data_IF_353734426956
#
_entry.id   IF_353734426956
#
_cell.length_a   1.000
_cell.length_b   1.000
_cell.length_c   1.000
_cell.angle_alpha   90.00
_cell.angle_beta   90.00
_cell.angle_gamma   90.00
#
_symmetry.space_group_name_H-M   'P 1'
#
loop_
_entity.id
_entity.type
_entity.pdbx_description
1 polymer ?
#
# COMPACT_ATOMS: atom_id res chain seq x y z
N UNK A 1 10.24 -2.22 -10.29
CA UNK A 1 9.20 -1.33 -8.87
C UNK A 1 8.16 -1.94 -8.49
N UNK A 2 7.60 -2.45 -7.22
CA UNK A 2 6.60 -3.22 -7.52
C UNK A 2 5.75 -2.32 -6.83
N UNK A 3 4.78 -1.90 -6.94
CA UNK A 3 3.80 -1.32 -6.32
C UNK A 3 2.92 -2.73 -5.64
N UNK A 4 3.05 -2.97 -4.41
CA UNK A 4 1.71 -3.48 -3.51
C UNK A 4 0.85 -2.69 -2.95
N UNK A 5 -0.63 -2.92 -3.44
CA UNK A 5 -1.75 -2.40 -3.12
C UNK A 5 -2.35 -3.19 -2.39
N UNK A 6 -2.20 -3.42 -0.92
CA UNK A 6 -2.85 -4.05 0.19
C UNK A 6 -4.64 -3.55 0.42
N UNK A 7 -4.98 -3.87 -0.38
CA UNK A 7 -6.52 -3.57 -0.17
C UNK A 7 -6.96 -5.01 0.52
N UNK A 8 -7.28 -5.06 1.96
CA UNK A 8 -7.79 -5.96 2.73
C UNK A 8 -9.46 -6.09 2.65
N UNK A 9 -9.90 -6.87 1.86
CA UNK A 9 -11.22 -7.49 1.48
C UNK A 9 -11.70 -8.69 1.25
N UNK A 10 -11.83 -9.60 1.47
CA UNK A 10 -12.12 -10.85 1.63
C UNK A 10 -12.29 -11.63 -0.14
N UNK A 11 -12.22 -10.44 -1.18
CA UNK A 11 -11.99 -10.37 -2.38
C UNK A 11 -10.71 -11.35 -2.68
N UNK A 12 -10.10 -12.26 -2.05
CA UNK A 12 -8.80 -12.69 -2.19
C UNK A 12 -8.49 -13.30 -3.93
N UNK A 13 -9.63 -13.73 -4.75
CA UNK A 13 -9.62 -14.59 -5.48
C UNK A 13 -9.35 -14.07 -7.15
N UNK A 14 -9.68 -13.17 -7.28
CA UNK A 14 -9.66 -12.40 -8.47
C UNK A 14 -8.35 -11.54 -8.36
N UNK A 15 -7.82 -10.68 -6.88
CA UNK A 15 -6.28 -10.40 -7.58
C UNK A 15 -5.09 -10.85 -7.96
N UNK A 16 -5.23 -11.90 -8.47
CA UNK A 16 -4.45 -13.16 -9.30
C UNK A 16 -3.93 -12.29 -10.30
N UNK A 17 -4.58 -12.05 -11.50
CA UNK A 17 -4.81 -11.57 -12.88
C UNK A 17 -4.30 -10.23 -12.65
N UNK A 18 -4.47 -9.23 -11.93
CA UNK A 18 -4.21 -8.16 -11.59
C UNK A 18 -2.37 -8.10 -11.79
N UNK A 19 -1.88 -9.15 -10.41
CA UNK A 19 -0.84 -9.13 -9.89
C UNK A 19 0.09 -9.20 -11.50
N UNK A 20 0.03 -9.98 -12.32
CA UNK A 20 0.49 -10.71 -13.37
C UNK A 20 0.67 -9.61 -14.48
N UNK A 21 -0.37 -8.39 -14.58
CA UNK A 21 0.10 -7.66 -15.91
C UNK A 21 0.72 -6.51 -14.93
N UNK A 22 0.68 -6.25 -13.60
CA UNK A 22 1.37 -4.94 -12.56
C UNK A 22 2.89 -4.95 -13.12
N UNK A 23 3.60 -5.95 -14.21
CA UNK A 23 5.08 -6.05 -14.01
C UNK A 23 5.14 -5.65 -15.14
N UNK A 24 4.08 -5.25 -16.20
CA UNK A 24 4.61 -4.82 -17.68
C UNK A 24 4.82 -3.27 -17.55
N UNK A 25 6.09 -2.89 -16.90
CA UNK A 25 6.37 -1.47 -16.61
C UNK A 25 5.41 -0.12 -17.47
N UNK A 26 4.57 0.26 -17.06
CA UNK A 26 3.95 1.39 -17.35
C UNK A 26 5.11 2.38 -17.19
N UNK A 27 6.07 3.21 -18.01
CA UNK A 27 6.99 4.19 -17.56
C UNK A 27 6.86 5.40 -16.66
N UNK A 28 4.96 5.33 -16.72
CA UNK A 28 4.80 6.69 -16.36
C UNK A 28 3.96 6.30 -14.74
N UNK A 29 4.82 6.98 -13.95
CA UNK A 29 4.49 6.82 -12.49
C UNK A 29 3.26 7.47 -11.81
N UNK A 30 2.76 8.19 -12.66
CA UNK A 30 1.93 9.53 -12.52
C UNK A 30 0.88 9.11 -12.68
N UNK A 31 0.91 8.34 -14.01
CA UNK A 31 -0.44 7.14 -14.86
C UNK A 31 -0.69 6.15 -14.90
N UNK A 32 -0.75 5.34 -14.20
CA UNK A 32 -0.78 3.80 -14.50
C UNK A 32 -1.71 3.09 -15.13
N UNK A 33 -2.11 2.06 -15.72
CA UNK A 33 -3.25 1.47 -16.25
C UNK A 33 -2.61 0.04 -16.56
N UNK A 34 -3.98 -0.71 -16.30
CA UNK A 34 -4.27 -2.28 -16.77
C UNK A 34 -5.06 -2.88 -16.93
N UNK A 35 -5.47 -3.23 -17.83
CA UNK A 35 -6.30 -3.79 -18.78
C UNK A 35 -7.74 -2.73 -18.21
N UNK A 36 -9.06 -3.18 -17.55
CA UNK A 36 -9.88 -1.53 -17.09
C UNK A 36 -9.17 -0.62 -16.07
N UNK A 37 -8.15 -0.97 -15.66
CA UNK A 37 -7.73 -0.71 -14.17
C UNK A 37 -6.92 0.82 -14.25
N UNK A 38 -7.20 1.91 -14.07
CA UNK A 38 -6.31 3.25 -13.61
C UNK A 38 -6.24 3.71 -12.59
N UNK A 39 -4.89 4.01 -12.23
CA UNK A 39 -4.45 4.82 -10.94
C UNK A 39 -3.78 6.42 -11.35
N UNK A 40 -4.36 7.48 -11.26
CA UNK A 40 -4.03 9.04 -11.84
C UNK A 40 -3.52 9.43 -10.61
N UNK A 41 -2.11 9.99 -10.55
CA UNK A 41 -2.20 10.98 -9.51
C UNK A 41 -2.69 12.13 -9.62
N UNK A 42 -3.51 13.26 -9.23
CA UNK A 42 -3.85 14.10 -9.42
C UNK A 42 -2.88 15.27 -9.05
N UNK A 43 -2.88 14.95 -8.42
CA UNK A 43 -1.85 15.46 -7.00
C UNK A 43 -1.13 15.14 -6.17
N UNK A 44 0.54 15.30 -6.20
CA UNK A 44 1.13 14.64 -5.92
C UNK A 44 1.60 14.59 -4.39
N UNK A 45 1.65 13.08 -3.55
CA UNK A 45 1.67 13.24 -2.29
C UNK A 45 0.23 13.77 -1.37
N UNK A 46 -0.91 14.30 -2.48
CA UNK A 46 -2.03 14.43 -1.96
C UNK A 46 -3.43 13.72 -2.30
N UNK A 47 -3.72 13.79 -3.23
CA UNK A 47 -4.83 12.91 -4.52
C UNK A 47 -4.11 12.25 -5.65
N UNK A 48 -5.27 11.30 -5.55
CA UNK A 48 -5.37 10.11 -6.59
C UNK A 48 -6.42 9.96 -7.45
N UNK A 49 -6.89 9.85 -8.44
CA UNK A 49 -8.14 8.87 -8.62
C UNK A 49 -7.90 7.82 -9.21
N UNK A 50 -8.60 6.48 -8.51
CA UNK A 50 -8.69 5.49 -9.25
C UNK A 50 -9.95 4.50 -9.84
N UNK A 51 -9.67 4.33 -11.34
CA UNK A 51 -11.15 3.75 -12.31
C UNK A 51 -10.39 2.52 -12.42
N UNK A 52 -11.84 1.55 -12.11
CA UNK A 52 -11.78 0.90 -12.86
C UNK A 52 -13.26 0.77 -13.64
N UNK A 53 -12.98 -0.42 -14.65
CA UNK A 53 -13.88 0.18 -16.04
C UNK A 53 -14.66 -0.98 -15.28
N UNK A 54 -15.87 -1.83 -15.66
CA UNK A 54 -16.37 -2.56 -15.39
C UNK A 54 -16.24 -4.17 -15.60
N UNK A 55 -15.76 -4.68 -14.90
CA UNK A 55 -14.83 -5.79 -14.59
C UNK A 55 -15.47 -6.36 -13.93
N UNK A 56 -16.10 -8.03 -14.53
CA UNK A 56 -16.66 -9.35 -13.56
C UNK A 56 -17.17 -8.49 -12.34
N UNK A 57 -18.78 -7.75 -12.61
CA UNK A 57 -19.69 -7.35 -12.00
C UNK A 57 -18.91 -5.88 -10.51
N UNK A 58 -17.67 -5.36 -11.20
CA UNK A 58 -16.99 -4.26 -10.15
C UNK A 58 -16.64 -3.45 -11.25
N UNK A 59 -16.93 -1.93 -11.11
CA UNK A 59 -16.97 -1.10 -11.19
C UNK A 59 -16.51 0.33 -10.25
N UNK A 60 -15.77 1.30 -10.22
CA UNK A 60 -15.33 1.99 -9.94
C UNK A 60 -14.91 3.49 -10.43
N UNK A 61 -15.31 4.69 -9.86
CA UNK A 61 -14.67 6.01 -9.88
C UNK A 61 -14.35 6.95 -8.67
N UNK A 62 -13.01 6.21 -8.02
CA UNK A 62 -12.90 6.90 -6.89
C UNK A 62 -11.80 8.03 -6.95
N UNK A 63 -11.97 8.81 -5.58
CA UNK A 63 -10.81 10.06 -5.60
C UNK A 63 -10.38 9.78 -3.64
N UNK A 64 -9.00 9.66 -3.66
CA UNK A 64 -8.63 9.34 -2.61
C UNK A 64 -7.85 10.90 -2.59
N UNK A 65 -7.91 11.02 -1.07
CA UNK A 65 -7.58 12.62 -0.70
C UNK A 65 -6.96 12.33 0.56
N UNK A 66 -5.51 13.16 1.18
CA UNK A 66 -4.95 12.79 1.97
C UNK A 66 -5.83 13.70 3.34
N UNK A 67 -6.31 13.30 4.04
CA UNK A 67 -6.52 14.27 5.67
C UNK A 67 -5.71 14.90 6.10
N UNK A 68 -3.91 14.02 6.21
CA UNK A 68 -2.64 14.81 7.08
C UNK A 68 -1.73 14.44 5.67
N UNK A 69 -0.77 15.24 5.79
CA UNK A 69 0.78 15.08 5.55
C UNK A 69 0.78 13.61 5.37
N UNK A 70 2.19 13.81 4.41
CA UNK A 70 2.57 11.72 4.45
C UNK A 70 3.76 11.36 5.17
N UNK A 71 3.47 10.41 6.06
CA UNK A 71 4.24 10.09 7.10
C UNK A 71 5.85 9.08 6.30
N UNK A 72 6.61 9.75 6.81
CA UNK A 72 8.01 8.61 6.11
C UNK A 72 8.56 7.50 7.00
N UNK A 73 8.06 6.49 6.63
CA UNK A 73 8.46 5.62 7.93
C UNK A 73 9.99 5.41 7.94
N UNK A 74 10.32 4.89 9.05
CA UNK A 74 11.57 4.12 9.25
C UNK A 74 12.04 3.16 8.38
N UNK A 75 13.28 3.31 7.56
CA UNK A 75 13.64 2.67 6.48
C UNK A 75 14.13 1.70 7.53
N UNK A 76 13.60 0.37 6.18
CA UNK A 76 13.60 -1.08 7.02
C UNK A 76 14.73 -1.98 5.67
N UNK A 77 15.81 -2.82 6.53
CA UNK A 77 16.71 -2.84 6.09
C UNK A 77 16.71 -4.43 6.85
N UNK A 78 16.74 -5.56 6.03
CA UNK A 78 16.81 -7.15 6.11
C UNK A 78 17.55 -7.14 5.64
N UNK A 79 18.51 -8.31 6.29
CA UNK A 79 19.91 -9.25 5.60
C UNK A 79 19.78 -10.59 6.17
N UNK A 80 20.16 -11.33 5.13
CA UNK A 80 20.65 -13.13 5.30
C UNK A 80 22.08 -13.24 5.51
N UNK A 81 22.66 -13.09 6.50
CA UNK A 81 24.62 -13.02 6.56
C UNK A 81 24.91 -12.02 6.25
N UNK A 82 25.70 -11.79 4.78
CA UNK A 82 26.07 -10.62 4.17
C UNK A 82 25.29 -9.96 2.86
N UNK A 83 23.80 -10.59 2.77
CA UNK A 83 23.39 -10.15 1.64
C UNK A 83 22.21 -9.27 1.82
N UNK A 84 21.98 -8.33 1.04
CA UNK A 84 20.61 -7.62 1.77
C UNK A 84 19.19 -7.89 1.24
N UNK A 85 18.46 -8.44 1.91
CA UNK A 85 17.43 -9.33 1.53
C UNK A 85 15.90 -8.20 1.27
N UNK A 86 16.17 -7.18 1.90
CA UNK A 86 15.46 -6.10 1.94
C UNK A 86 15.78 -4.75 2.45
N UNK A 87 16.03 -4.08 1.28
CA UNK A 87 15.77 -2.44 1.54
C UNK A 87 15.15 -1.62 1.21
N UNK A 88 13.88 -1.56 2.44
CA UNK A 88 12.94 -0.30 1.57
C UNK A 88 12.75 0.95 2.56
N UNK A 89 12.47 1.68 1.67
CA UNK A 89 11.50 3.22 2.12
C UNK A 89 10.20 3.21 1.70
N UNK A 90 9.14 3.28 2.83
CA UNK A 90 7.70 3.45 2.42
C UNK A 90 7.38 4.71 3.06
N UNK A 91 5.84 5.45 2.39
CA UNK A 91 5.36 6.43 3.01
C UNK A 91 4.39 5.91 3.61
N UNK A 92 3.76 6.38 4.50
CA UNK A 92 2.15 5.98 4.31
C UNK A 92 1.33 7.46 4.62
N UNK A 93 -0.26 7.36 4.67
CA UNK A 93 -1.43 8.59 4.62
C UNK A 93 -2.62 8.37 4.89
N UNK A 94 -3.04 8.71 5.52
CA UNK A 94 -4.38 8.68 6.39
C UNK A 94 -5.11 9.59 5.51
N UNK A 95 -6.13 8.98 4.74
CA UNK A 95 -6.55 9.98 3.81
C UNK A 95 -8.80 10.10 3.78
N UNK A 96 -9.53 10.04 2.58
CA UNK A 96 -10.33 9.69 2.74
C UNK A 96 -11.05 9.41 1.11
N UNK A 97 -12.08 8.74 0.97
CA UNK A 97 -12.38 8.34 -0.29
C UNK A 97 -13.58 9.19 -0.83
N UNK A 98 -14.16 9.88 -2.08
CA UNK A 98 -14.88 10.09 -2.61
C UNK A 98 -15.35 9.54 -4.08
N UNK A 99 -16.87 9.55 -4.28
CA UNK A 99 -16.78 9.03 -5.81
C UNK A 99 -18.13 7.78 -5.66
N UNK A 100 -18.11 6.81 -6.46
CA UNK A 100 -19.13 6.03 -6.68
C UNK A 100 -17.99 4.21 -7.10
N UNK A 101 -18.67 3.31 -6.29
CA UNK A 101 -18.54 2.01 -6.71
C UNK A 101 -19.93 1.32 -7.16
N UNK A 102 -19.73 0.41 -7.70
CA UNK A 102 -20.82 -0.08 -8.57
C UNK A 102 -20.20 -1.75 -8.12
N UNK A 103 -21.33 -2.73 -7.26
CA UNK A 103 -21.52 -4.24 -7.13
C UNK A 103 -22.39 -5.10 -7.55
N UNK A 104 -21.75 -5.66 -8.75
CA UNK A 104 -22.99 -6.30 -9.06
C UNK A 104 -23.88 -5.33 -9.83
N UNK A 105 -24.12 -4.51 -10.59
CA UNK A 105 -24.88 -3.64 -10.36
C UNK A 105 -25.68 -2.69 -9.32
N UNK A 106 -25.07 -2.92 -8.45
CA UNK A 106 -26.06 -2.27 -6.96
C UNK A 106 -24.91 -1.01 -7.12
N UNK A 107 -24.95 0.48 -7.03
CA UNK A 107 -24.34 1.67 -6.96
C UNK A 107 -24.37 1.90 -5.61
N UNK A 108 -23.26 2.08 -4.86
CA UNK A 108 -22.46 2.38 -3.46
C UNK A 108 -22.12 3.96 -3.90
N UNK A 109 -22.68 4.86 -3.07
CA UNK A 109 -22.29 6.09 -3.17
C UNK A 109 -20.77 6.14 -2.20
N UNK A 110 -19.81 6.67 -2.20
CA UNK A 110 -18.95 6.51 -1.33
C UNK A 110 -18.21 8.17 -1.23
N UNK A 111 -18.78 8.02 0.37
CA UNK A 111 -18.36 9.86 0.77
C UNK A 111 -17.60 9.78 1.72
N UNK A 112 -16.37 11.00 1.53
CA UNK A 112 -15.41 11.44 2.61
C UNK A 112 -15.61 11.01 4.02
N UNK A 113 -17.39 11.69 4.53
CA UNK A 113 -17.65 11.70 5.89
C UNK A 113 -17.72 10.14 6.42
N UNK A 114 -17.88 9.35 6.08
CA UNK A 114 -18.05 7.82 6.22
C UNK A 114 -16.90 6.62 5.63
N UNK A 115 -16.44 7.36 4.37
CA UNK A 115 -15.36 5.78 4.11
C UNK A 115 -13.75 6.86 4.03
N UNK A 116 -12.78 6.35 5.23
CA UNK A 116 -11.69 6.81 5.56
C UNK A 116 -10.91 5.72 4.65
N UNK A 117 -9.61 5.80 4.15
CA UNK A 117 -8.81 4.78 3.81
C UNK A 117 -7.10 5.61 4.04
N UNK A 118 -6.35 4.52 4.19
CA UNK A 118 -4.90 4.55 3.67
C UNK A 118 -4.52 4.08 2.53
N UNK A 119 -3.57 4.97 2.27
CA UNK A 119 -2.62 5.16 1.27
C UNK A 119 -0.89 4.82 1.71
N UNK A 120 -0.11 3.67 1.38
CA UNK A 120 1.13 3.07 1.24
C UNK A 120 2.04 3.30 0.11
N UNK A 121 3.04 3.56 -0.30
CA UNK A 121 3.81 3.12 -0.96
C UNK A 121 4.87 2.76 -0.65
N UNK A 122 5.64 1.81 -1.31
CA UNK A 122 7.20 1.30 -0.78
C UNK A 122 8.13 1.57 -2.09
N UNK A 123 9.19 1.43 -1.60
CA UNK A 123 10.43 0.72 -3.00
C UNK A 123 11.59 0.85 -2.56
N UNK A 124 12.59 0.29 -3.20
CA UNK A 124 13.74 -0.49 -2.77
C UNK A 124 14.15 -1.83 -3.05
N UNK A 125 14.94 -2.35 -2.21
CA UNK A 125 15.42 -3.47 -3.03
C UNK A 125 14.17 -4.52 -2.44
N UNK A 126 13.32 -5.61 -2.61
CA UNK A 126 12.62 -6.57 -2.27
C UNK A 126 12.89 -8.10 -3.04
N UNK A 127 12.88 -8.84 -1.85
CA UNK A 127 12.78 -10.06 -2.24
C UNK A 127 11.89 -10.99 -3.08
N UNK A 128 11.32 -10.30 -4.47
CA UNK A 128 10.06 -10.47 -5.56
C UNK A 128 11.15 -11.19 -6.91
N UNK A 129 10.91 -12.53 -6.90
CA UNK A 129 11.32 -12.96 -8.54
C UNK A 129 12.47 -13.60 -8.38
N UNK A 130 13.49 -13.48 -7.73
CA UNK A 130 14.79 -13.79 -7.54
C UNK A 130 14.98 -16.05 -7.07
N UNK A 131 15.12 -16.20 -7.29
CA UNK A 131 15.39 -17.79 -7.08
C UNK A 131 17.09 -16.92 -5.71
N UNK A 132 16.19 -17.91 -4.86
CA UNK A 132 17.52 -18.43 -4.38
C UNK A 132 19.14 -19.52 -4.66
N UNK A 133 20.16 -18.88 -4.27
CA UNK A 133 21.30 -19.15 -4.61
C UNK A 133 21.50 -20.66 -4.23
N UNK A 134 21.45 -21.92 -5.26
CA UNK A 134 21.69 -23.55 -4.42
C UNK A 134 22.52 -22.95 -3.44
N UNK A 135 22.46 -24.19 -2.47
CA UNK A 135 22.98 -23.92 -1.37
C UNK A 135 22.60 -23.22 -0.12
N UNK A 136 22.11 -22.37 0.12
CA UNK A 136 21.62 -21.84 0.87
C UNK A 136 20.17 -22.42 1.34
N UNK A 137 19.22 -22.74 2.50
CA UNK A 137 18.15 -22.97 3.02
C UNK A 137 17.31 -21.94 2.69
N UNK A 138 16.32 -21.67 1.91
CA UNK A 138 15.62 -20.66 2.07
C UNK A 138 14.47 -20.74 3.89
N UNK A 139 15.53 -20.64 4.92
CA UNK A 139 14.55 -20.81 6.26
C UNK A 139 14.37 -19.08 6.54
N UNK A 140 12.94 -19.36 5.46
CA UNK A 140 11.65 -18.04 6.41
C UNK A 140 11.49 -18.74 7.44
N UNK A 141 11.68 -18.59 8.96
CA UNK A 141 11.27 -18.82 10.17
C UNK A 141 10.24 -17.87 10.92
N UNK A 142 9.85 -17.39 9.93
CA UNK A 142 8.43 -16.95 10.69
C UNK A 142 8.36 -15.14 10.57
N UNK A 143 7.32 -14.51 10.52
CA UNK A 143 7.39 -13.35 11.00
C UNK A 143 6.47 -12.68 11.41
N UNK A 144 6.24 -11.96 12.30
CA UNK A 144 5.13 -10.91 12.78
C UNK A 144 5.04 -9.39 12.56
N UNK A 145 3.80 -9.19 11.97
CA UNK A 145 3.89 -7.79 11.13
C UNK A 145 2.61 -7.36 12.03
N UNK A 146 3.10 -6.20 12.70
CA UNK A 146 1.83 -5.31 12.83
C UNK A 146 2.04 -3.60 12.09
N UNK A 147 0.73 -3.62 11.34
CA UNK A 147 0.73 -1.64 10.84
C UNK A 147 -0.70 -1.37 10.98
N UNK A 148 -0.74 -0.68 11.92
CA UNK A 148 -2.21 0.13 12.19
C UNK A 148 -1.90 1.50 11.95
N UNK A 149 -2.58 2.25 10.82
CA UNK A 149 -2.94 3.37 10.90
C UNK A 149 -4.05 3.49 11.67
N UNK A 150 -4.38 5.18 12.49
CA UNK A 150 -5.36 5.52 13.04
C UNK A 150 -5.83 6.82 12.83
N UNK A 151 -6.75 7.03 12.62
CA UNK A 151 -7.20 8.44 12.35
C UNK A 151 -8.03 9.05 13.31
N UNK A 152 -7.37 10.50 13.81
CA UNK A 152 -7.98 11.19 14.90
C UNK A 152 -8.65 12.60 14.37
N UNK A 153 -9.58 12.95 15.36
CA UNK A 153 -9.76 14.69 14.61
C UNK A 153 -8.55 15.63 14.09
N UNK A 154 -8.39 15.56 15.00
CA UNK A 154 -6.69 17.21 14.40
C UNK A 154 -4.99 15.87 14.47
N UNK A 155 -5.17 14.62 14.47
CA UNK A 155 -4.00 14.47 14.07
C UNK A 155 -4.57 12.72 13.45
N UNK A 156 -3.31 12.61 13.22
CA UNK A 156 -2.90 10.56 12.76
C UNK A 156 -1.91 9.75 12.87
N UNK A 157 -1.86 8.74 13.74
CA UNK A 157 -1.05 8.07 14.04
C UNK A 157 -0.79 6.80 13.40
N UNK A 158 0.76 6.17 12.27
CA UNK A 158 0.83 5.56 11.87
C UNK A 158 1.83 4.22 12.90
N UNK A 159 1.40 3.60 13.31
CA UNK A 159 2.12 2.30 14.17
C UNK A 159 2.81 1.15 12.96
N UNK A 160 3.95 0.99 12.85
CA UNK A 160 4.63 -0.14 12.00
C UNK A 160 5.59 -0.95 13.05
N UNK A 161 5.32 -2.55 13.13
CA UNK A 161 6.68 -3.08 13.49
C UNK A 161 6.77 -4.37 13.36
N UNK A 162 7.85 -4.64 13.23
CA UNK A 162 8.35 -6.10 12.52
C UNK A 162 9.00 -7.32 13.39
N UNK A 163 8.56 -7.94 13.99
CA UNK A 163 9.48 -9.38 14.84
C UNK A 163 9.99 -10.72 13.66
N UNK A 164 10.72 -10.99 13.75
CA UNK A 164 11.04 -12.45 13.04
C UNK A 164 10.98 -13.37 14.21
N UNK A 165 11.28 -14.33 13.39
CA UNK A 165 10.78 -15.90 13.90
C UNK A 165 11.71 -16.06 15.49
N UNK A 166 12.10 -15.65 15.74
CA UNK A 166 13.05 -15.49 16.87
C UNK A 166 12.00 -13.94 18.15
N UNK A 167 11.49 -13.63 17.35
CA UNK A 167 11.11 -12.68 18.09
C UNK A 167 11.13 -11.56 18.41
N UNK A 168 12.67 -11.22 17.65
CA UNK A 168 13.59 -9.79 17.52
C UNK A 168 12.89 -8.89 16.90
N UNK A 169 12.68 -7.80 17.41
CA UNK A 169 12.16 -6.59 17.04
C UNK A 169 13.24 -6.06 15.58
N UNK A 170 12.92 -5.85 14.24
CA UNK A 170 13.51 -5.71 12.93
C UNK A 170 13.11 -4.15 12.62
N UNK A 171 11.79 -4.10 12.97
CA UNK A 171 10.67 -2.50 12.72
C UNK A 171 10.16 -2.31 13.77
N UNK A 172 10.28 -0.94 14.03
CA UNK A 172 9.62 -0.52 15.16
C UNK A 172 9.81 0.97 15.12
N UNK A 173 8.55 1.44 14.60
CA UNK A 173 8.36 2.88 14.26
C UNK A 173 7.20 3.05 14.54
N UNK A 174 6.99 4.34 15.12
CA UNK A 174 5.19 5.03 15.22
C UNK A 174 5.41 6.47 15.40
N UNK A 175 4.56 7.00 14.38
CA UNK A 175 4.70 8.41 13.79
C UNK A 175 3.15 9.23 14.32
N UNK A 176 3.22 10.13 14.66
CA UNK A 176 1.94 11.44 14.93
C UNK A 176 2.11 12.40 13.92
N UNK A 177 1.42 12.41 13.07
CA UNK A 177 1.15 13.66 11.80
C UNK A 177 -0.05 14.77 12.72
N UNK A 178 -0.38 15.35 12.59
CA UNK A 178 -1.13 16.49 12.83
C UNK A 178 -1.63 17.11 11.64
N UNK A 179 -2.87 17.89 11.82
CA UNK A 179 -3.31 18.38 10.40
C UNK A 179 -2.55 19.99 10.00
N UNK A 180 -1.63 20.29 10.84
CA UNK A 180 -0.87 21.27 10.34
C UNK A 180 0.16 20.74 9.94
N UNK A 181 0.34 19.91 10.00
CA UNK A 181 1.42 18.98 9.19
C UNK A 181 2.99 18.87 10.52
N UNK A 182 2.60 18.93 11.53
CA UNK A 182 3.66 18.77 12.55
C UNK A 182 3.94 17.30 12.86
N UNK A 183 5.05 16.70 12.86
CA UNK A 183 5.21 15.49 12.58
C UNK A 183 5.70 14.81 14.35
#
# INVERSE_FOLDING_TARGET
MLLEYHTYHPINLRSGILRRNLSASDSDRLNQHVGGYRLEVVEPLRKIRMVLEETEGLAADLTWEGSFEVVQEQRHVMRQGTRVTLDAQRFAQVGTWSGSLSVDGEEIAVSPDTWVGTRDRSWGIRPVGEAEPAGRPADFDGMWWLYVPMRFEDYAIVVIMQEDGDGIRTLNDCTRVWKDGRV
#
